data_IF_416678982780
#
_entry.id   IF_416678982780
#
_cell.length_a   1.000
_cell.length_b   1.000
_cell.length_c   1.000
_cell.angle_alpha   90.00
_cell.angle_beta   90.00
_cell.angle_gamma   90.00
#
_symmetry.space_group_name_H-M   'P 1'
#
loop_
_entity.id
_entity.type
_entity.pdbx_description
1 polymer ?
#
# COMPACT_ATOMS: atom_id res chain seq x y z
N UNK A 1 -0.82 -29.82 -7.43
CA UNK A 1 -0.17 -28.90 -7.78
C UNK A 1 -0.55 -27.69 -8.79
N UNK A 2 -1.77 -28.00 -9.49
CA UNK A 2 -2.20 -26.59 -9.87
C UNK A 2 -3.05 -25.82 -9.10
N UNK A 3 -3.65 -26.90 -8.15
CA UNK A 3 -4.71 -25.52 -7.23
C UNK A 3 -4.03 -25.25 -6.11
N UNK A 4 -2.67 -25.78 -5.76
CA UNK A 4 -1.59 -24.78 -4.88
C UNK A 4 -1.51 -23.79 -5.19
N UNK A 5 -1.46 -23.46 -6.70
CA UNK A 5 -0.99 -22.18 -7.41
C UNK A 5 -2.17 -21.63 -7.69
N UNK A 6 -3.12 -22.23 -7.66
CA UNK A 6 -4.43 -21.24 -7.68
C UNK A 6 -4.83 -20.49 -6.28
N UNK A 7 -4.51 -21.64 -5.67
CA UNK A 7 -5.13 -20.61 -4.01
C UNK A 7 -3.60 -19.79 -3.46
N UNK A 8 -2.48 -19.55 -4.18
CA UNK A 8 -1.60 -18.58 -4.05
C UNK A 8 -1.87 -17.49 -4.83
N UNK A 9 -2.78 -17.56 -6.02
CA UNK A 9 -2.88 -16.51 -6.52
C UNK A 9 -4.35 -15.78 -6.36
N UNK A 10 -5.20 -16.41 -5.56
CA UNK A 10 -6.38 -16.06 -4.99
C UNK A 10 -6.11 -14.95 -3.22
N UNK A 11 -4.91 -15.54 -2.68
CA UNK A 11 -4.59 -15.05 -1.71
C UNK A 11 -3.45 -13.88 -1.87
N UNK A 12 -3.08 -13.32 -3.09
CA UNK A 12 -2.83 -12.30 -3.72
C UNK A 12 -3.01 -11.30 -3.47
N UNK A 13 -2.66 -10.12 -2.34
CA UNK A 13 -3.15 -9.06 -2.32
C UNK A 13 -2.28 -7.63 -2.29
N UNK A 14 -2.79 -6.66 -2.67
CA UNK A 14 -1.76 -5.16 -2.38
C UNK A 14 -2.60 -4.02 -0.81
N UNK A 15 -1.27 -4.16 -0.39
CA UNK A 15 -1.12 -3.93 0.70
C UNK A 15 -1.82 -2.09 0.77
N UNK A 16 -1.34 -1.30 -0.55
CA UNK A 16 -1.50 0.14 -1.05
C UNK A 16 -1.73 0.03 -2.15
N UNK A 17 -3.31 -0.82 -3.08
CA UNK A 17 -3.84 -0.44 -3.86
C UNK A 17 -3.52 1.14 -4.93
N UNK A 18 -3.02 2.31 -4.25
CA UNK A 18 -3.63 3.75 -4.49
C UNK A 18 -2.20 4.04 -5.30
N UNK A 19 -1.22 3.03 -5.17
CA UNK A 19 0.29 3.17 -5.88
C UNK A 19 0.08 3.11 -7.53
N UNK A 20 -0.89 2.40 -7.78
CA UNK A 20 -1.11 2.11 -9.45
C UNK A 20 -1.32 3.22 -10.03
N UNK A 21 -1.74 4.51 -9.28
CA UNK A 21 -1.37 5.76 -9.93
C UNK A 21 -0.51 6.34 -10.32
N UNK A 22 0.41 5.80 -9.70
CA UNK A 22 2.24 5.95 -10.26
C UNK A 22 2.22 5.53 -11.70
N UNK A 23 1.64 4.70 -12.39
CA UNK A 23 1.28 4.49 -13.59
C UNK A 23 0.99 5.68 -14.42
N UNK A 24 0.13 6.65 -13.94
CA UNK A 24 -0.43 7.60 -15.03
C UNK A 24 0.69 8.51 -15.78
N UNK A 25 1.60 8.76 -15.02
CA UNK A 25 2.37 9.87 -14.85
C UNK A 25 3.44 9.18 -15.64
N UNK A 26 3.82 7.75 -15.31
CA UNK A 26 4.43 7.36 -16.23
C UNK A 26 4.52 7.03 -17.66
N UNK A 27 2.88 6.93 -18.34
CA UNK A 27 2.40 6.98 -19.14
C UNK A 27 1.87 8.27 -20.42
N UNK A 28 1.95 9.25 -19.29
CA UNK A 28 2.00 10.18 -19.86
C UNK A 28 3.20 10.97 -20.43
N UNK A 29 4.32 10.52 -19.16
CA UNK A 29 5.55 11.24 -20.04
C UNK A 29 5.95 9.96 -21.35
N UNK A 30 5.79 8.99 -21.07
CA UNK A 30 6.13 7.74 -22.53
C UNK A 30 5.18 8.54 -23.79
N UNK A 31 3.80 8.26 -23.44
CA UNK A 31 2.99 9.00 -24.47
C UNK A 31 3.62 10.80 -25.27
N UNK A 32 3.96 11.83 -24.41
CA UNK A 32 4.65 12.57 -24.65
C UNK A 32 6.05 12.77 -24.98
N UNK A 33 6.82 11.87 -25.07
CA UNK A 33 8.26 11.63 -25.65
C UNK A 33 8.00 11.02 -27.05
N UNK A 34 6.99 9.79 -27.15
CA UNK A 34 6.61 9.21 -28.09
C UNK A 34 6.19 10.27 -28.81
N UNK A 35 5.50 10.74 -29.09
CA UNK A 35 4.73 12.36 -29.80
C UNK A 35 5.91 13.06 -30.23
N UNK A 36 6.47 13.96 -29.11
CA UNK A 36 7.76 14.50 -29.67
C UNK A 36 8.77 13.80 -30.47
N UNK A 37 8.54 12.73 -30.37
CA UNK A 37 9.95 12.28 -31.64
C UNK A 37 9.68 11.99 -32.56
N UNK A 38 7.92 12.05 -33.25
CA UNK A 38 7.09 12.37 -34.31
C UNK A 38 7.22 13.55 -35.07
N UNK A 39 7.05 14.53 -34.16
CA UNK A 39 7.32 15.57 -34.64
C UNK A 39 8.60 16.37 -34.81
N UNK A 40 9.64 15.74 -34.31
CA UNK A 40 11.10 15.97 -35.01
C UNK A 40 11.20 15.34 -36.55
N UNK A 41 10.24 14.39 -36.74
CA UNK A 41 10.63 14.47 -38.24
C UNK A 41 10.01 15.14 -39.02
N UNK A 42 9.07 16.12 -38.92
CA UNK A 42 8.35 17.11 -39.87
C UNK A 42 9.60 18.36 -40.62
N UNK A 43 10.97 18.06 -39.82
CA UNK A 43 11.71 18.87 -40.69
C UNK A 43 12.22 18.23 -42.03
N UNK A 44 11.54 17.15 -42.28
CA UNK A 44 11.75 16.46 -43.57
C UNK A 44 10.51 16.71 -44.32
N UNK A 45 9.56 17.60 -44.40
CA UNK A 45 8.77 18.31 -45.03
C UNK A 45 8.83 19.79 -45.23
N UNK A 46 10.02 20.34 -44.36
CA UNK A 46 10.54 22.04 -44.65
C UNK A 46 11.21 21.92 -45.85
N UNK A 47 12.49 21.25 -45.31
CA UNK A 47 14.36 21.44 -45.84
C UNK A 47 14.45 20.36 -46.91
N UNK A 48 14.99 20.70 -47.81
CA UNK A 48 15.35 19.66 -49.27
C UNK A 48 16.35 18.79 -48.99
N UNK A 49 15.29 17.32 -49.10
CA UNK A 49 16.29 16.38 -48.65
C UNK A 49 17.38 15.97 -49.10
N UNK A 50 18.56 16.91 -50.34
CA UNK A 50 19.90 16.93 -50.28
C UNK A 50 20.37 17.79 -49.61
N UNK A 51 20.38 18.27 -48.65
CA UNK A 51 20.67 19.46 -47.48
C UNK A 51 20.28 19.07 -46.14
N UNK A 52 19.45 18.22 -45.65
CA UNK A 52 19.41 17.51 -44.40
C UNK A 52 20.79 16.83 -44.04
N UNK A 53 21.49 15.71 -44.61
CA UNK A 53 22.40 15.41 -44.22
C UNK A 53 23.69 16.06 -43.83
N UNK A 54 23.45 16.93 -44.36
CA UNK A 54 24.86 18.53 -43.74
C UNK A 54 24.65 19.30 -43.04
N UNK A 55 23.06 19.00 -42.39
CA UNK A 55 22.49 20.29 -41.54
C UNK A 55 22.36 18.96 -40.08
N UNK A 56 21.96 17.68 -40.27
CA UNK A 56 22.28 16.97 -39.49
C UNK A 56 23.20 15.86 -39.59
N UNK A 57 24.15 16.58 -38.92
CA UNK A 57 25.33 15.49 -38.25
C UNK A 57 24.75 14.28 -37.62
N UNK A 58 25.25 13.27 -38.63
CA UNK A 58 24.83 11.83 -38.23
C UNK A 58 25.37 10.60 -37.28
N UNK A 59 25.39 11.64 -35.94
CA UNK A 59 25.70 11.31 -35.04
C UNK A 59 24.46 10.25 -34.23
N UNK A 60 23.46 10.55 -34.91
CA UNK A 60 22.49 9.99 -33.80
C UNK A 60 22.02 9.12 -33.95
N UNK A 61 21.86 8.13 -34.77
CA UNK A 61 21.97 6.77 -34.83
C UNK A 61 21.70 5.54 -33.46
N UNK A 62 23.17 5.95 -32.93
CA UNK A 62 23.48 4.87 -32.14
C UNK A 62 23.26 5.74 -30.68
N UNK A 63 23.26 6.73 -30.98
CA UNK A 63 22.89 7.82 -29.14
C UNK A 63 21.40 7.91 -29.54
N UNK A 64 20.82 7.96 -30.56
CA UNK A 64 19.06 8.19 -30.26
C UNK A 64 18.80 6.61 -29.69
N UNK A 65 19.10 5.38 -30.06
CA UNK A 65 18.87 4.12 -29.78
C UNK A 65 19.73 3.70 -28.55
N UNK A 66 20.75 4.79 -28.01
CA UNK A 66 20.89 4.14 -26.83
C UNK A 66 20.00 5.24 -26.05
N UNK A 67 19.60 5.91 -25.84
CA UNK A 67 18.35 7.06 -25.28
C UNK A 67 17.08 6.70 -25.68
N UNK A 68 16.69 5.55 -26.11
CA UNK A 68 15.85 4.82 -26.29
C UNK A 68 15.94 3.79 -25.52
N UNK A 69 16.92 3.09 -25.16
CA UNK A 69 17.09 1.32 -24.47
C UNK A 69 17.00 2.52 -23.19
N UNK A 70 17.99 3.70 -22.38
CA UNK A 70 17.78 4.07 -21.21
C UNK A 70 16.24 4.50 -20.79
N UNK A 71 15.66 4.63 -21.74
CA UNK A 71 13.97 5.71 -21.58
C UNK A 71 13.00 4.20 -21.03
N UNK A 72 13.35 2.95 -21.63
CA UNK A 72 12.92 1.96 -21.66
C UNK A 72 13.00 1.13 -19.88
N UNK A 73 14.32 1.47 -19.60
CA UNK A 73 14.77 0.90 -18.33
C UNK A 73 14.06 1.80 -17.51
N UNK A 74 14.49 3.13 -17.67
CA UNK A 74 13.57 3.94 -16.94
C UNK A 74 12.36 3.83 -16.70
N UNK A 75 11.63 3.59 -17.77
CA UNK A 75 10.22 3.39 -17.63
C UNK A 75 10.13 2.31 -16.63
N UNK A 76 10.92 0.66 -17.06
CA UNK A 76 10.89 -0.44 -16.47
C UNK A 76 10.82 -0.59 -14.84
N UNK A 77 11.82 0.20 -14.53
CA UNK A 77 12.52 0.71 -13.24
C UNK A 77 11.61 1.35 -12.20
N UNK A 78 10.92 2.29 -12.89
CA UNK A 78 9.57 2.79 -12.64
C UNK A 78 8.54 2.37 -12.20
N UNK A 79 8.22 1.38 -13.39
CA UNK A 79 6.74 0.28 -13.58
C UNK A 79 7.37 -0.85 -12.04
N UNK A 80 8.43 -1.04 -11.68
CA UNK A 80 9.36 -1.70 -10.49
C UNK A 80 8.82 -1.62 -9.15
N UNK A 81 9.13 0.28 -9.11
CA UNK A 81 9.31 0.96 -8.02
C UNK A 81 7.90 0.99 -7.77
N UNK A 82 6.51 1.36 -8.24
CA UNK A 82 5.21 1.20 -8.37
C UNK A 82 4.71 -0.47 -7.62
N UNK A 83 5.65 -1.30 -8.45
CA UNK A 83 5.10 -2.00 -7.93
C UNK A 83 5.60 -2.75 -6.64
N UNK A 84 6.65 -2.17 -6.08
CA UNK A 84 7.56 -2.46 -5.06
C UNK A 84 6.54 -1.73 -3.78
N UNK A 85 6.13 -0.59 -4.58
CA UNK A 85 5.46 0.37 -3.29
C UNK A 85 3.89 0.04 -3.15
N UNK A 86 3.54 -0.88 -4.18
CA UNK A 86 2.08 -1.33 -3.64
C UNK A 86 2.04 -2.62 -2.74
N UNK A 87 3.40 -2.91 -2.73
CA UNK A 87 3.35 -3.79 -1.63
C UNK A 87 2.80 -5.36 -1.73
N UNK A 88 3.05 -6.17 -3.11
CA UNK A 88 2.40 -7.25 -2.98
C UNK A 88 2.54 -8.81 -2.01
N UNK A 89 1.46 -8.65 -1.28
CA UNK A 89 1.68 -9.95 -0.11
C UNK A 89 0.94 -11.17 -0.62
N UNK A 90 1.42 -11.74 -0.52
CA UNK A 90 0.62 -13.61 0.16
C UNK A 90 0.06 -13.76 1.30
N UNK A 91 0.82 -12.96 2.79
CA UNK A 91 0.12 -12.80 4.16
C UNK A 91 -0.27 -11.98 4.04
N UNK A 92 -1.90 -12.45 4.60
CA UNK A 92 -2.60 -11.22 5.51
C UNK A 92 -1.72 -10.94 6.49
N UNK A 93 -1.04 -10.40 7.34
CA UNK A 93 -1.34 -10.41 8.65
C UNK A 93 -2.29 -10.18 9.46
N UNK A 94 -2.21 -10.85 10.09
CA UNK A 94 -3.52 -10.96 10.95
C UNK A 94 -3.50 -9.76 11.32
N UNK A 95 -4.28 -8.52 11.60
CA UNK A 95 -5.13 -7.05 11.75
C UNK A 95 -5.38 -7.75 13.17
N UNK A 96 -4.81 -7.13 14.65
CA UNK A 96 -4.72 -7.39 15.43
C UNK A 96 -6.23 -7.33 15.74
N UNK A 97 -7.05 -8.20 15.72
CA UNK A 97 -8.70 -7.55 15.79
C UNK A 97 -8.23 -6.94 17.14
N UNK A 98 -9.08 -5.99 17.01
CA UNK A 98 -8.63 -4.93 18.70
C UNK A 98 -9.65 -5.56 19.43
N UNK A 99 -9.23 -6.89 20.36
CA UNK A 99 -9.65 -7.14 21.29
C UNK A 99 -9.15 -5.73 22.09
N UNK A 100 -10.20 -5.20 22.60
CA UNK A 100 -9.87 -3.84 23.54
C UNK A 100 -9.45 -4.63 24.62
N UNK A 101 -8.41 -4.87 24.63
CA UNK A 101 -7.50 -4.87 25.90
C UNK A 101 -7.19 -4.14 26.95
N UNK A 102 -8.86 -4.18 27.75
CA UNK A 102 -9.44 -2.94 28.19
C UNK A 102 -8.78 -3.38 29.70
N UNK A 103 -7.68 -2.89 30.26
CA UNK A 103 -7.17 -3.55 31.42
C UNK A 103 -8.43 -2.88 32.63
N UNK A 104 -9.03 -3.86 33.30
CA UNK A 104 -9.90 -3.62 34.39
C UNK A 104 -9.11 -3.51 35.79
N UNK A 105 -8.75 -2.37 36.22
CA UNK A 105 -8.24 -2.68 37.55
C UNK A 105 -9.62 -1.80 38.58
N UNK A 106 -9.57 -3.48 39.92
CA UNK A 106 -10.80 -2.87 40.89
C UNK A 106 -9.84 -2.92 42.18
N UNK A 107 -10.47 -1.85 42.89
CA UNK A 107 -10.52 -1.57 43.87
C UNK A 107 -11.37 -1.85 45.13
N UNK A 108 -11.13 -2.63 46.29
CA UNK A 108 -12.27 -3.16 47.18
C UNK A 108 -11.45 -2.47 48.63
N UNK A 109 -12.68 -1.64 49.24
CA UNK A 109 -12.24 -2.03 50.65
C UNK A 109 -12.81 -2.85 51.39
N UNK A 110 -12.28 -3.21 52.45
CA UNK A 110 -12.30 -4.42 53.20
C UNK A 110 -12.25 -3.78 54.92
N UNK A 111 -12.48 -2.57 55.06
CA UNK A 111 -12.96 -1.97 56.28
C UNK A 111 -13.47 -2.59 56.70
N UNK A 112 -13.86 -2.50 58.66
CA UNK A 112 -14.67 -2.98 59.29
C UNK A 112 -16.37 -2.13 58.87
N UNK A 113 -16.42 -1.36 58.62
CA UNK A 113 -17.71 -0.43 58.22
C UNK A 113 -18.22 -1.05 56.87
N UNK A 114 -17.26 -2.01 56.11
CA UNK A 114 -18.14 -2.92 55.18
C UNK A 114 -18.83 -4.14 55.14
N UNK A 115 -19.06 -4.38 56.96
CA UNK A 115 -19.86 -5.23 57.53
C UNK A 115 -21.61 -5.07 57.52
N UNK A 116 -21.26 -3.17 57.63
CA UNK A 116 -22.73 -3.03 58.15
C UNK A 116 -23.95 -3.82 57.14
N UNK A 117 -24.86 -4.27 57.49
CA UNK A 117 -26.43 -5.25 57.10
C UNK A 117 -27.41 -3.81 56.46
N UNK A 118 -27.31 -2.59 56.05
CA UNK A 118 -27.92 -1.60 55.90
C UNK A 118 -28.32 -2.18 54.20
N UNK A 119 -27.48 -2.59 53.65
CA UNK A 119 -28.03 -3.72 52.64
C UNK A 119 -27.75 -5.18 52.44
N UNK A 120 -28.74 -5.70 52.88
CA UNK A 120 -28.98 -7.26 52.76
C UNK A 120 -27.78 -7.87 51.81
N UNK A 121 -27.01 -9.01 52.29
CA UNK A 121 -26.96 -9.64 53.82
C UNK A 121 -26.16 -8.85 54.58
N UNK A 122 -24.96 -8.12 53.24
CA UNK A 122 -23.59 -7.21 54.10
C UNK A 122 -22.92 -6.09 52.86
N UNK A 123 -22.89 -5.24 53.15
CA UNK A 123 -22.21 -4.50 52.30
C UNK A 123 -20.90 -5.29 51.61
N UNK A 124 -20.25 -5.75 51.93
CA UNK A 124 -19.20 -6.50 51.77
C UNK A 124 -19.41 -7.83 50.41
N UNK A 125 -20.70 -8.29 51.20
CA UNK A 125 -21.11 -9.58 50.58
C UNK A 125 -21.53 -9.16 49.05
N UNK A 126 -22.82 -7.94 49.38
CA UNK A 126 -23.46 -7.03 47.65
C UNK A 126 -22.26 -6.54 46.98
N UNK A 127 -20.90 -5.88 47.54
CA UNK A 127 -19.84 -5.66 46.40
C UNK A 127 -19.20 -6.90 45.99
N UNK A 128 -19.04 -7.99 46.92
CA UNK A 128 -18.81 -9.12 45.85
C UNK A 128 -19.82 -9.82 44.78
N UNK A 129 -20.46 -9.70 44.79
CA UNK A 129 -21.83 -10.26 43.93
C UNK A 129 -21.55 -9.36 42.61
N UNK A 130 -21.73 -7.76 43.04
CA UNK A 130 -21.66 -7.13 42.09
C UNK A 130 -20.63 -6.64 41.14
N UNK A 131 -19.09 -6.97 41.66
CA UNK A 131 -18.35 -7.33 41.00
C UNK A 131 -18.10 -8.97 40.12
N UNK A 132 -18.48 -9.62 40.81
CA UNK A 132 -18.87 -11.03 39.65
C UNK A 132 -19.78 -10.98 39.05
N UNK A 133 -20.56 -9.65 38.71
CA UNK A 133 -21.24 -9.59 37.65
C UNK A 133 -20.94 -8.56 36.45
N UNK A 134 -20.02 -8.05 37.32
CA UNK A 134 -19.01 -6.92 35.98
C UNK A 134 -18.00 -7.97 35.38
N UNK A 135 -17.35 -8.72 35.75
CA UNK A 135 -16.43 -9.73 35.54
C UNK A 135 -17.21 -10.96 34.56
N UNK A 136 -18.73 -11.64 34.85
CA UNK A 136 -19.18 -12.02 34.13
C UNK A 136 -19.54 -11.53 32.96
N UNK A 137 -20.42 -9.89 32.70
CA UNK A 137 -20.50 -10.01 31.64
C UNK A 137 -19.35 -9.08 30.56
N UNK A 138 -18.23 -9.51 31.22
CA UNK A 138 -17.14 -9.03 30.28
C UNK A 138 -16.32 -10.26 29.44
N UNK A 139 -16.73 -11.62 29.55
CA UNK A 139 -16.64 -12.35 29.10
C UNK A 139 -17.49 -12.90 28.32
#
# INVERSE_FOLDING_TARGET
>A
MIESIAEGLSNLHFLRPFWFAGLLPAAILLVYFGWRKRNVGNWHNIINPALLPFLIEDKDTEKGRKAQWNLGFLALSWVLCCLSLAGPTWQQLPQPVHKQDSVLVVILDLSPSMLGEDVTPSRLVRARYKLIDILTQRN
#
